data_IF_564273018448
#
_entry.id   IF_564273018448
#
_cell.length_a   1.000
_cell.length_b   1.000
_cell.length_c   1.000
_cell.angle_alpha   90.00
_cell.angle_beta   90.00
_cell.angle_gamma   90.00
#
_symmetry.space_group_name_H-M   'P 1'
#
loop_
_entity.id
_entity.type
_entity.pdbx_description
1 polymer ?
#
# COMPACT_ATOMS: atom_id res chain seq x y z
N UNK A 1 1.83 -26.07 -13.04
CA UNK A 1 2.07 -25.60 -11.96
C UNK A 1 3.52 -25.20 -11.10
N UNK A 2 3.69 -24.16 -10.89
CA UNK A 2 5.02 -23.65 -10.68
C UNK A 2 5.31 -23.67 -9.52
N UNK A 3 6.32 -23.81 -8.58
CA UNK A 3 6.46 -24.17 -7.12
C UNK A 3 6.75 -22.96 -6.09
N UNK A 4 5.65 -21.89 -6.59
CA UNK A 4 6.20 -20.92 -5.78
C UNK A 4 4.24 -20.92 -4.57
N UNK A 5 4.89 -19.76 -3.70
CA UNK A 5 4.33 -20.48 -2.36
C UNK A 5 3.49 -18.74 -2.49
N UNK A 6 2.69 -17.71 -3.17
CA UNK A 6 2.31 -16.63 -2.86
C UNK A 6 1.00 -16.77 -3.28
N UNK A 7 0.43 -16.25 -2.38
CA UNK A 7 -1.62 -16.27 -2.30
C UNK A 7 -2.12 -15.99 -3.26
N UNK A 8 -1.42 -14.66 -3.84
CA UNK A 8 -1.92 -14.46 -5.37
C UNK A 8 -1.50 -15.05 -6.42
N UNK A 9 -1.25 -16.72 -6.22
CA UNK A 9 -0.58 -17.45 -7.26
C UNK A 9 -2.41 -18.37 -7.32
N UNK A 10 -2.40 -18.68 -8.39
CA UNK A 10 -3.46 -19.90 -9.00
C UNK A 10 -2.59 -21.21 -8.91
N UNK A 11 -1.91 -21.68 -8.86
CA UNK A 11 -1.08 -22.79 -8.51
C UNK A 11 0.29 -22.42 -7.16
N UNK A 12 0.12 -23.21 -6.15
CA UNK A 12 1.16 -23.33 -5.08
C UNK A 12 1.75 -24.50 -4.71
N UNK A 13 2.84 -24.36 -5.01
CA UNK A 13 3.71 -25.89 -4.22
C UNK A 13 3.13 -27.01 -5.03
N UNK A 14 2.81 -26.85 -6.81
CA UNK A 14 2.04 -27.76 -7.34
C UNK A 14 0.65 -28.22 -7.29
N UNK A 15 0.17 -27.68 -5.99
CA UNK A 15 -1.15 -27.69 -5.70
C UNK A 15 -2.31 -26.90 -6.58
N UNK A 16 -3.71 -27.09 -6.91
CA UNK A 16 -4.44 -25.95 -7.05
C UNK A 16 -5.02 -24.83 -5.73
N UNK A 17 -4.26 -23.55 -6.25
CA UNK A 17 -4.46 -22.23 -5.05
C UNK A 17 -5.38 -21.59 -5.89
N UNK A 18 -6.75 -21.78 -6.51
CA UNK A 18 -7.27 -20.66 -7.33
C UNK A 18 -8.09 -20.29 -6.52
N UNK A 19 -9.15 -20.82 -5.48
CA UNK A 19 -9.78 -20.20 -4.09
C UNK A 19 -9.24 -19.27 -3.41
N UNK A 20 -7.93 -19.15 -2.95
CA UNK A 20 -7.66 -18.89 -2.52
C UNK A 20 -7.10 -17.28 -2.99
N UNK A 21 -6.48 -17.62 -4.20
CA UNK A 21 -6.13 -16.35 -5.36
C UNK A 21 -6.81 -15.53 -5.79
N UNK A 22 -8.29 -16.51 -5.65
CA UNK A 22 -9.48 -16.06 -6.74
C UNK A 22 -10.32 -14.55 -5.15
N UNK A 23 -9.80 -15.15 -4.27
CA UNK A 23 -10.21 -14.42 -3.00
C UNK A 23 -9.16 -12.86 -2.74
N UNK A 24 -7.81 -13.10 -2.55
CA UNK A 24 -7.37 -12.23 -2.62
C UNK A 24 -7.11 -10.89 -3.26
N UNK A 25 -6.72 -11.60 -4.64
CA UNK A 25 -6.75 -10.74 -5.98
C UNK A 25 -8.22 -10.11 -5.95
N UNK A 26 -9.34 -10.35 -5.58
CA UNK A 26 -10.23 -9.59 -5.69
C UNK A 26 -10.39 -8.98 -4.45
N UNK A 27 -10.03 -8.96 -3.02
CA UNK A 27 -9.81 -8.32 -2.48
C UNK A 27 -8.90 -7.26 -2.56
N UNK A 28 -7.43 -6.92 -3.40
CA UNK A 28 -6.72 -6.23 -3.66
C UNK A 28 -7.07 -5.61 -4.78
N UNK A 29 -8.00 -5.66 -5.73
CA UNK A 29 -9.17 -4.79 -6.76
C UNK A 29 -9.77 -4.48 -5.71
N UNK A 30 -10.86 -4.54 -5.21
CA UNK A 30 -11.80 -3.59 -4.41
C UNK A 30 -11.67 -3.10 -3.63
N UNK A 31 -10.54 -2.98 -2.86
CA UNK A 31 -9.52 -2.15 -2.42
C UNK A 31 -9.11 -0.97 -2.69
N UNK A 32 -8.11 -1.34 -3.82
CA UNK A 32 -7.69 -0.27 -4.63
C UNK A 32 -8.79 0.64 -4.91
N UNK A 33 -9.94 0.13 -5.66
CA UNK A 33 -11.03 0.72 -6.03
C UNK A 33 -11.39 2.31 -4.96
N UNK A 34 -11.61 1.33 -3.99
CA UNK A 34 -12.26 2.28 -2.78
C UNK A 34 -11.32 3.14 -2.45
N UNK A 35 -9.99 2.76 -2.39
CA UNK A 35 -8.51 3.97 -2.25
C UNK A 35 -8.51 4.88 -2.75
N UNK A 36 -9.10 4.49 -4.31
CA UNK A 36 -8.39 5.92 -5.29
C UNK A 36 -10.17 6.65 -5.31
N UNK A 37 -10.67 6.55 -4.92
CA UNK A 37 -12.02 6.87 -4.32
C UNK A 37 -11.46 8.19 -2.90
N UNK A 38 -11.24 7.38 -1.98
CA UNK A 38 -10.35 7.49 -0.83
C UNK A 38 -9.66 8.81 -1.20
N UNK A 39 -8.70 8.84 -2.10
CA UNK A 39 -7.40 9.65 -2.01
C UNK A 39 -8.09 10.72 -3.35
N UNK A 40 -9.20 10.73 -3.94
CA UNK A 40 -10.21 11.43 -4.93
C UNK A 40 -10.73 12.99 -3.58
N UNK A 41 -11.16 12.36 -2.73
CA UNK A 41 -12.11 12.70 -1.81
C UNK A 41 -11.35 13.83 -0.91
N UNK A 42 -9.96 13.00 -0.11
CA UNK A 42 -9.33 13.21 1.04
C UNK A 42 -8.75 14.78 0.78
N UNK A 43 -8.57 15.40 -0.25
CA UNK A 43 -8.04 16.75 -0.52
C UNK A 43 -9.36 17.88 0.19
N UNK A 44 -10.21 17.82 -0.11
CA UNK A 44 -11.37 18.50 0.32
C UNK A 44 -11.37 18.67 1.65
N UNK A 45 -10.93 17.72 2.54
CA UNK A 45 -11.06 17.86 4.08
C UNK A 45 -10.01 19.27 4.98
N UNK A 46 -9.02 19.37 4.01
CA UNK A 46 -7.83 20.02 4.14
C UNK A 46 -8.17 21.79 3.44
N UNK A 47 -9.23 22.02 2.97
CA UNK A 47 -9.58 22.77 1.99
C UNK A 47 -9.83 24.54 2.39
N UNK A 48 -9.70 24.69 4.11
CA UNK A 48 -9.12 25.66 4.61
C UNK A 48 -7.99 26.14 5.01
N UNK A 49 -7.12 25.50 4.72
CA UNK A 49 -5.88 25.39 4.39
C UNK A 49 -5.13 25.71 3.46
N UNK A 50 -5.30 26.66 2.49
CA UNK A 50 -4.48 26.89 0.76
C UNK A 50 -3.13 25.70 0.94
N UNK A 51 -2.25 25.64 1.65
CA UNK A 51 -1.10 24.66 1.71
C UNK A 51 -1.43 23.59 2.21
N UNK A 52 -2.22 23.48 3.00
CA UNK A 52 -2.74 22.29 2.95
C UNK A 52 -2.89 21.33 1.90
N UNK A 53 -4.01 21.74 1.65
CA UNK A 53 -5.07 21.70 0.62
C UNK A 53 -4.32 21.41 -0.68
N UNK A 54 -3.02 22.15 -1.83
CA UNK A 54 -2.13 22.16 -2.28
C UNK A 54 -1.17 20.52 -2.16
N UNK A 55 -0.66 20.54 -1.08
CA UNK A 55 -0.07 19.76 -0.62
C UNK A 55 -0.85 18.18 -0.71
N UNK A 56 -1.85 18.62 -0.35
CA UNK A 56 -3.04 16.99 -0.12
C UNK A 56 -3.36 16.36 -1.60
N UNK A 57 -3.60 17.47 -2.53
CA UNK A 57 -3.80 17.54 -4.19
C UNK A 57 -2.74 16.76 -4.59
N UNK A 58 -1.51 16.83 -4.37
CA UNK A 58 -0.32 16.22 -5.10
C UNK A 58 -0.05 14.85 -4.43
N UNK A 59 -0.24 14.94 -2.52
CA UNK A 59 -0.15 13.16 -1.78
C UNK A 59 -1.49 12.56 -2.74
N UNK A 60 -2.79 12.81 -3.24
CA UNK A 60 -3.91 12.62 -3.51
C UNK A 60 -3.47 12.04 -5.01
N UNK A 61 -2.62 13.00 -5.71
CA UNK A 61 -1.96 12.51 -7.05
C UNK A 61 -0.86 11.41 -6.95
N UNK A 62 -0.50 10.94 -6.37
CA UNK A 62 0.47 9.67 -5.81
C UNK A 62 -0.23 8.67 -5.11
N UNK A 63 -1.38 8.96 -4.52
CA UNK A 63 -2.11 7.95 -3.57
C UNK A 63 -3.23 7.12 -4.65
N UNK A 64 -3.69 8.07 -6.01
CA UNK A 64 -4.52 7.65 -6.68
C UNK A 64 -3.55 6.34 -7.95
N UNK A 65 -2.36 6.67 -8.67
CA UNK A 65 -1.56 6.47 -8.92
C UNK A 65 -1.11 4.93 -8.23
N UNK A 66 -0.87 4.57 -6.67
CA UNK A 66 -0.28 3.76 -5.53
C UNK A 66 -1.62 2.85 -5.55
N UNK A 67 -3.02 3.30 -6.10
CA UNK A 67 -3.85 2.84 -5.69
C UNK A 67 -4.02 1.99 -6.66
N UNK A 68 -4.22 2.62 -8.19
CA UNK A 68 -4.11 2.24 -9.38
C UNK A 68 -3.50 0.37 -9.83
N UNK A 69 -1.87 0.67 -9.32
CA UNK A 69 -0.78 -0.34 -9.38
C UNK A 69 -1.75 -1.23 -8.52
N UNK A 70 -1.68 -0.90 -7.53
CA UNK A 70 -2.46 -1.96 -6.22
C UNK A 70 -3.69 -2.54 -7.31
N UNK A 71 -4.60 -1.93 -8.11
CA UNK A 71 -5.52 -3.25 -8.68
C UNK A 71 -4.54 -3.78 -9.40
N UNK A 72 -3.64 -3.32 -9.80
CA UNK A 72 -3.03 -3.77 -11.21
C UNK A 72 -1.99 -5.11 -10.62
N UNK A 73 -1.44 -4.81 -9.46
CA UNK A 73 -1.15 -6.42 -8.92
C UNK A 73 -2.45 -7.08 -8.43
N UNK A 74 -3.32 -6.96 -8.13
CA UNK A 74 -4.43 -8.31 -7.90
C UNK A 74 -4.92 -8.67 -9.51
N UNK A 75 -4.62 -8.16 -10.73
CA UNK A 75 -5.04 -8.54 -11.89
C UNK A 75 -4.52 -9.01 -12.68
N UNK A 76 -2.66 -9.17 -12.48
CA UNK A 76 -1.45 -9.57 -12.75
C UNK A 76 -1.24 -11.08 -11.49
N UNK A 77 -1.58 -12.09 -11.71
CA UNK A 77 -1.00 -12.92 -10.68
C UNK A 77 0.52 -13.38 -11.36
N UNK A 78 1.42 -13.70 -10.31
CA UNK A 78 3.44 -13.89 -10.40
C UNK A 78 2.69 -15.06 -10.96
N UNK A 79 2.19 -16.00 -10.96
CA UNK A 79 2.16 -16.97 -12.11
C UNK A 79 1.92 -17.33 -13.16
N UNK A 80 1.32 -16.31 -13.35
CA UNK A 80 1.08 -15.59 -14.76
C UNK A 80 1.62 -14.58 -15.73
N UNK A 81 1.90 -13.71 -14.92
CA UNK A 81 2.23 -12.32 -15.51
C UNK A 81 3.41 -12.09 -14.59
N UNK A 82 4.75 -12.54 -14.50
CA UNK A 82 5.51 -12.32 -13.19
C UNK A 82 6.38 -10.87 -13.49
N UNK A 83 6.46 -10.52 -14.74
CA UNK A 83 7.34 -8.98 -14.97
C UNK A 83 6.06 -8.03 -14.81
N UNK A 84 5.24 -8.20 -15.06
CA UNK A 84 4.15 -7.00 -14.76
C UNK A 84 3.86 -6.97 -13.43
N UNK A 85 3.59 -8.34 -12.75
CA UNK A 85 3.28 -8.01 -11.15
C UNK A 85 4.36 -7.67 -10.46
N UNK A 86 5.88 -8.10 -10.68
CA UNK A 86 7.05 -7.34 -10.28
C UNK A 86 7.07 -5.96 -10.65
N UNK A 87 6.88 -5.49 -11.70
CA UNK A 87 6.57 -3.90 -11.85
C UNK A 87 5.65 -3.12 -11.77
N UNK A 88 4.37 -4.04 -10.95
CA UNK A 88 3.52 -3.09 -10.23
C UNK A 88 3.33 -2.65 -9.57
N UNK A 89 4.23 -4.30 -8.37
CA UNK A 89 4.09 -4.37 -6.91
C UNK A 89 5.59 -3.50 -6.80
N UNK A 90 6.55 -2.82 -7.15
CA UNK A 90 7.52 -2.48 -6.83
C UNK A 90 7.61 -0.88 -6.76
N UNK A 91 6.79 -0.79 -8.41
CA UNK A 91 6.04 0.61 -8.47
C UNK A 91 5.62 1.35 -7.41
N UNK A 92 4.07 0.42 -7.18
CA UNK A 92 3.35 0.51 -5.85
C UNK A 92 4.05 1.31 -4.74
N UNK A 93 4.92 0.31 -3.78
CA UNK A 93 5.86 0.78 -2.98
C UNK A 93 6.06 1.95 -3.00
N UNK A 94 7.16 2.17 -3.77
CA UNK A 94 7.95 3.63 -4.30
C UNK A 94 7.01 4.93 -4.09
N UNK A 95 6.28 4.47 -4.98
CA UNK A 95 4.61 5.40 -4.80
C UNK A 95 4.20 5.84 -3.79
N UNK A 96 3.69 4.43 -3.30
CA UNK A 96 3.16 4.54 -1.75
C UNK A 96 3.76 5.39 -0.52
N UNK A 97 5.17 5.30 -0.96
CA UNK A 97 6.30 5.91 0.54
C UNK A 97 5.84 7.47 0.07
N UNK A 98 6.10 7.60 -1.28
CA UNK A 98 6.04 9.40 -1.61
C UNK A 98 4.34 10.19 -1.22
N UNK A 99 3.29 9.11 -1.43
CA UNK A 99 1.91 9.23 -0.89
C UNK A 99 2.08 9.28 0.85
N UNK A 100 2.51 8.52 1.60
CA UNK A 100 2.62 8.67 2.47
C UNK A 100 3.55 9.70 3.44
N UNK A 101 4.76 9.98 2.91
CA UNK A 101 5.19 11.28 3.03
C UNK A 101 4.62 12.46 3.13
N UNK A 102 4.03 12.74 2.11
CA UNK A 102 3.08 13.91 1.67
C UNK A 102 2.18 13.97 3.10
N UNK A 103 1.50 12.86 3.11
CA UNK A 103 0.07 12.73 3.82
C UNK A 103 0.61 12.98 5.32
N UNK A 104 1.66 12.81 5.58
CA UNK A 104 2.38 12.69 7.18
C UNK A 104 2.56 13.98 7.56
N UNK A 105 3.49 14.93 6.43
CA UNK A 105 3.31 16.21 7.00
C UNK A 105 2.07 16.82 6.89
N UNK A 106 1.24 16.74 5.41
CA UNK A 106 -0.33 17.43 5.94
C UNK A 106 -0.68 17.16 6.87
N UNK A 107 -1.28 15.95 7.52
CA UNK A 107 -1.72 15.99 8.46
C UNK A 107 -1.10 15.98 10.09
N UNK A 108 0.26 16.11 10.14
CA UNK A 108 0.93 16.96 10.79
C UNK A 108 1.05 18.29 11.10
N UNK A 109 0.74 19.05 10.44
CA UNK A 109 0.30 20.08 10.11
C UNK A 109 -0.84 20.73 10.24
N UNK A 110 -1.63 20.28 10.11
CA UNK A 110 -3.12 19.85 10.01
C UNK A 110 -3.90 20.11 11.80
N UNK A 111 -4.28 21.57 11.90
CA UNK A 111 -5.26 21.70 12.81
C UNK A 111 -6.49 21.03 13.24
N UNK A 112 -7.13 20.08 12.28
CA UNK A 112 -8.36 19.46 12.44
C UNK A 112 -7.79 17.72 12.98
N UNK A 113 -6.88 17.63 13.19
CA UNK A 113 -6.15 15.97 13.21
C UNK A 113 -5.03 16.22 14.70
N UNK A 114 -5.81 15.15 15.05
CA UNK A 114 -3.58 14.55 16.35
C UNK A 114 -2.82 14.42 15.42
N UNK A 115 -1.93 15.29 16.10
CA UNK A 115 -0.06 15.13 15.69
C UNK A 115 -0.21 13.40 15.45
N UNK A 116 -0.74 12.97 16.55
CA UNK A 116 -0.63 11.06 16.80
C UNK A 116 -1.00 10.38 15.36
N UNK A 117 -1.78 11.04 14.15
CA UNK A 117 -2.38 10.56 12.52
C UNK A 117 -1.32 10.64 12.15
N UNK A 118 -0.83 11.67 12.25
CA UNK A 118 0.99 12.14 11.04
C UNK A 118 1.81 11.37 11.81
N UNK A 119 2.31 11.15 12.41
CA UNK A 119 2.98 9.94 13.42
C UNK A 119 2.71 8.75 12.50
N UNK A 120 1.74 8.07 12.46
CA UNK A 120 1.34 7.29 11.95
C UNK A 120 1.72 6.82 10.52
N UNK A 121 1.37 7.81 9.87
CA UNK A 121 1.91 7.68 8.56
C UNK A 121 2.88 8.20 8.31
N UNK A 122 4.11 8.74 9.07
CA UNK A 122 5.03 8.45 9.11
C UNK A 122 6.06 7.26 9.57
N UNK A 123 5.30 6.53 10.16
CA UNK A 123 5.61 5.20 10.37
C UNK A 123 5.84 4.56 9.25
N UNK A 124 4.37 4.49 8.67
CA UNK A 124 4.44 3.65 7.67
C UNK A 124 4.99 3.83 6.35
N UNK A 125 5.67 5.37 6.27
CA UNK A 125 6.37 5.70 4.94
C UNK A 125 7.71 5.05 5.49
N UNK A 126 7.87 5.09 6.54
CA UNK A 126 9.25 4.70 7.27
C UNK A 126 9.46 3.14 6.69
N UNK A 127 8.46 2.39 7.38
CA UNK A 127 8.25 0.82 7.05
C UNK A 127 8.20 0.73 5.65
N UNK A 128 7.46 1.18 4.39
CA UNK A 128 7.55 1.44 2.96
C UNK A 128 9.21 1.46 2.45
N UNK A 129 9.70 2.79 2.78
CA UNK A 129 11.13 2.70 2.73
C UNK A 129 12.22 1.70 3.07
N UNK A 130 11.77 1.13 4.22
CA UNK A 130 12.41 -0.24 4.62
C UNK A 130 12.33 -1.78 4.02
N UNK A 131 11.14 -1.56 3.73
CA UNK A 131 10.92 -2.51 2.99
C UNK A 131 11.20 -2.44 1.09
N UNK A 132 11.33 -1.00 0.70
CA UNK A 132 11.48 -1.31 -0.76
C UNK A 132 13.50 -1.45 -0.99
N UNK A 133 14.07 -1.05 0.20
CA UNK A 133 15.44 -1.37 0.64
C UNK A 133 15.51 -2.77 1.19
N UNK A 134 14.94 -4.00 1.36
CA UNK A 134 14.82 -5.42 1.76
C UNK A 134 14.73 -5.91 0.10
N UNK A 135 13.54 -5.06 -0.80
CA UNK A 135 13.42 -6.02 -2.24
C UNK A 135 14.60 -5.83 -3.23
N UNK A 136 15.27 -4.20 -2.85
CA UNK A 136 16.24 -3.59 -4.01
C UNK A 136 17.64 -4.49 -3.27
N UNK A 137 17.92 -4.52 -2.32
CA UNK A 137 19.35 -4.59 -1.83
C UNK A 137 19.34 -6.00 -0.72
N UNK A 138 18.06 -6.48 -0.74
CA UNK A 138 17.89 -7.91 0.20
C UNK A 138 18.21 -9.02 -0.72
N UNK A 139 18.64 -10.20 -0.23
CA UNK A 139 18.83 -11.73 -0.79
C UNK A 139 17.78 -12.11 -1.74
N UNK A 140 17.62 -12.07 -2.94
CA UNK A 140 16.73 -13.01 -3.76
C UNK A 140 16.00 -14.17 -3.21
N UNK A 141 14.76 -14.13 -3.41
CA UNK A 141 13.75 -14.56 -2.56
C UNK A 141 13.70 -16.10 -3.46
N UNK A 142 14.64 -16.37 -4.16
CA UNK A 142 14.34 -17.76 -4.96
C UNK A 142 15.44 -18.53 -4.61
N UNK A 143 16.70 -17.90 -3.50
CA UNK A 143 18.07 -18.06 -3.26
C UNK A 143 17.85 -18.80 -2.00
N UNK A 144 16.92 -18.97 -1.08
CA UNK A 144 16.39 -19.29 0.09
C UNK A 144 14.88 -19.15 0.35
N UNK A 145 14.46 -20.51 1.18
CA UNK A 145 13.38 -20.59 2.23
C UNK A 145 13.77 -19.37 3.08
N UNK A 146 14.59 -19.08 3.69
CA UNK A 146 15.08 -17.63 4.41
C UNK A 146 14.50 -16.49 4.17
N UNK A 147 15.13 -16.58 2.59
CA UNK A 147 14.97 -15.05 2.25
C UNK A 147 13.40 -14.83 1.77
N UNK A 148 12.77 -16.27 1.25
CA UNK A 148 11.35 -15.95 0.81
C UNK A 148 10.41 -15.20 2.12
N UNK A 149 10.68 -16.24 3.22
CA UNK A 149 9.93 -15.92 4.40
C UNK A 149 10.22 -14.23 4.84
N UNK A 150 11.10 -13.65 5.03
CA UNK A 150 12.16 -12.76 5.02
C UNK A 150 10.85 -11.61 4.30
N UNK A 151 11.32 -11.81 3.25
CA UNK A 151 10.57 -11.14 2.20
C UNK A 151 9.03 -10.54 2.00
N UNK A 152 8.44 -11.44 2.72
CA UNK A 152 6.97 -11.92 2.71
C UNK A 152 6.32 -11.37 4.18
N UNK A 153 7.20 -11.65 5.15
CA UNK A 153 7.37 -11.01 6.38
C UNK A 153 7.02 -9.49 6.49
N UNK A 154 8.50 -8.80 5.97
CA UNK A 154 8.16 -7.38 5.46
C UNK A 154 6.91 -6.77 4.90
N UNK A 155 6.60 -7.79 4.00
CA UNK A 155 5.51 -6.79 3.03
C UNK A 155 4.57 -7.34 3.80
N UNK A 156 4.12 -8.28 4.45
CA UNK A 156 3.14 -8.11 5.79
C UNK A 156 2.85 -7.32 6.98
N UNK A 157 3.94 -7.22 7.11
CA UNK A 157 4.33 -5.73 8.29
C UNK A 157 3.65 -4.69 7.34
N UNK A 158 4.13 -4.31 6.19
CA UNK A 158 4.04 -2.72 5.26
C UNK A 158 2.46 -2.72 5.14
N UNK A 159 2.44 -3.70 4.66
CA UNK A 159 0.53 -3.98 4.30
C UNK A 159 -0.49 -3.67 5.94
N UNK A 160 -0.24 -4.05 6.73
CA UNK A 160 -0.35 -4.45 8.68
C UNK A 160 -0.67 -2.53 8.58
N UNK A 161 0.70 -1.88 8.76
CA UNK A 161 1.33 -0.97 8.91
C UNK A 161 0.28 0.72 8.01
N UNK A 162 -0.41 -0.08 6.59
CA UNK A 162 -1.01 0.84 5.85
C UNK A 162 -2.09 0.68 6.24
N UNK A 163 -2.84 -0.16 6.23
CA UNK A 163 -4.47 -0.82 7.37
C UNK A 163 -4.74 0.37 8.17
N UNK A 164 -3.79 -0.07 9.25
CA UNK A 164 -3.44 0.51 10.91
C UNK A 164 -3.51 2.20 10.33
N UNK A 165 -2.75 2.50 9.86
CA UNK A 165 -2.07 3.79 9.47
C UNK A 165 -3.98 4.58 8.72
N UNK A 166 -4.03 3.65 7.77
CA UNK A 166 -5.78 4.14 7.31
C UNK A 166 -7.33 4.13 8.11
N UNK A 167 -6.72 2.86 9.05
CA UNK A 167 -8.07 3.32 9.94
C UNK A 167 -7.77 4.38 10.98
N UNK A 168 -6.89 4.67 11.05
CA UNK A 168 -6.49 5.73 12.61
C UNK A 168 -6.97 7.25 11.87
N UNK A 169 -6.48 7.12 10.55
CA UNK A 169 -7.02 8.04 9.87
C UNK A 169 -8.66 8.77 9.73
N UNK A 170 -9.10 7.51 9.12
CA UNK A 170 -10.41 7.61 9.18
C UNK A 170 -11.08 7.85 10.46
N UNK A 171 -11.00 6.67 11.51
CA UNK A 171 -11.50 7.69 12.74
C UNK A 171 -11.07 8.80 13.27
N UNK A 172 -10.26 9.97 12.63
CA UNK A 172 -9.38 11.06 12.84
C UNK A 172 -10.61 12.09 12.57
N UNK A 173 -11.06 11.68 11.28
CA UNK A 173 -11.45 12.48 10.67
C UNK A 173 -12.92 12.67 10.84
N UNK A 174 -13.46 11.08 11.35
CA UNK A 174 -15.18 11.03 11.78
C UNK A 174 -14.98 12.11 13.12
N UNK A 175 -14.26 11.97 13.78
CA UNK A 175 -14.13 13.20 15.13
C UNK A 175 -14.15 14.22 14.90
N UNK A 176 -13.99 14.42 13.80
CA UNK A 176 -13.71 16.25 13.77
C UNK A 176 -14.99 17.11 12.81
N UNK A 177 -15.88 15.60 12.58
CA UNK A 177 -17.23 16.41 11.85
C UNK A 177 -18.39 15.26 13.39
N UNK A 178 -17.99 15.52 14.30
CA UNK A 178 -18.75 15.02 15.94
C UNK A 178 -18.63 16.05 16.67
#
# INVERSE_FOLDING_TARGET
CNTTSNLCDICTGGNNNFLSAFFFNNAMFICGIIFIVFYILLPDYFYDDQTLYRFSIIGSFFGVITCSFFVMVGLTPADLYFDLHVFFSINMFIIAFLTALIYSYVIYRSKLLSTFHGIGYLTFAILLILYVGVLELGPSPTSSDFALGFQVIAQKVSALAFVLSSLMLAKGIKRSFS
#
